data_IF_839917897949
#
_entry.id   IF_839917897949
#
_cell.length_a   1.000
_cell.length_b   1.000
_cell.length_c   1.000
_cell.angle_alpha   90.00
_cell.angle_beta   90.00
_cell.angle_gamma   90.00
#
_symmetry.space_group_name_H-M   'P 1'
#
loop_
_entity.id
_entity.type
_entity.pdbx_description
1 polymer ?
#
# COMPACT_ATOMS: atom_id res chain seq x y z
N UNK A 1 6.65 5.44 14.41
CA UNK A 1 5.12 5.13 13.85
C UNK A 1 4.82 3.55 13.97
N UNK A 2 5.65 2.54 14.26
CA UNK A 2 5.92 1.34 13.67
C UNK A 2 5.93 0.46 15.28
N UNK A 3 6.09 1.19 16.06
CA UNK A 3 6.97 1.40 17.95
C UNK A 3 5.32 0.51 18.34
N UNK A 4 5.57 -1.05 18.85
CA UNK A 4 4.52 -1.30 19.50
C UNK A 4 4.35 -0.93 21.08
N UNK A 5 5.52 -0.19 21.83
CA UNK A 5 5.61 0.06 22.99
C UNK A 5 4.98 1.45 23.00
N UNK A 6 4.55 2.11 21.92
CA UNK A 6 3.64 3.28 22.02
C UNK A 6 2.26 3.36 21.81
N UNK A 7 1.51 4.48 22.48
CA UNK A 7 -0.02 4.08 22.36
C UNK A 7 -0.41 4.43 20.77
N UNK A 8 -2.02 3.82 20.46
CA UNK A 8 -2.12 4.15 19.46
C UNK A 8 -2.44 5.68 19.01
N UNK A 9 -2.67 6.48 19.80
CA UNK A 9 -2.51 7.80 19.80
C UNK A 9 -1.31 8.37 19.32
N UNK A 10 -0.57 8.18 19.92
CA UNK A 10 0.76 8.14 19.68
C UNK A 10 0.99 7.90 18.01
N UNK A 11 0.96 6.37 17.90
CA UNK A 11 1.33 6.29 16.15
C UNK A 11 -0.07 7.29 15.18
N UNK A 12 -0.91 7.23 15.85
CA UNK A 12 -1.72 7.98 14.72
C UNK A 12 -1.07 9.55 14.63
N UNK A 13 -0.31 9.84 15.72
CA UNK A 13 0.37 11.42 15.63
C UNK A 13 1.47 10.76 14.66
N UNK A 14 1.78 10.11 15.22
CA UNK A 14 3.31 9.93 13.94
C UNK A 14 3.23 9.69 12.71
N UNK A 15 2.10 8.75 12.43
CA UNK A 15 1.33 8.93 11.13
C UNK A 15 1.33 10.07 10.21
N UNK A 16 0.60 10.85 10.69
CA UNK A 16 0.65 12.49 10.64
C UNK A 16 1.39 13.15 10.38
N UNK A 17 2.48 13.35 11.02
CA UNK A 17 3.70 13.68 10.97
C UNK A 17 4.46 13.17 9.41
N UNK A 18 4.85 11.80 9.41
CA UNK A 18 5.16 11.09 8.11
C UNK A 18 4.50 11.35 6.88
N UNK A 19 3.46 11.55 6.92
CA UNK A 19 2.12 11.84 5.94
C UNK A 19 2.83 13.12 5.56
N UNK A 20 2.83 14.34 6.34
CA UNK A 20 3.69 15.63 6.25
C UNK A 20 5.13 15.72 5.39
N UNK A 21 5.84 14.72 5.69
CA UNK A 21 7.00 14.88 5.69
C UNK A 21 7.70 13.99 3.94
N UNK A 22 5.93 12.86 3.67
CA UNK A 22 5.92 12.30 2.86
C UNK A 22 5.44 13.50 1.78
N UNK A 23 4.49 13.89 1.74
CA UNK A 23 3.99 15.39 1.26
C UNK A 23 5.48 16.58 0.32
N UNK A 24 6.60 16.42 1.45
CA UNK A 24 7.66 17.53 1.01
C UNK A 24 8.69 16.84 0.26
N UNK A 25 8.26 15.18 0.54
CA UNK A 25 9.63 14.61 -0.87
C UNK A 25 9.50 14.60 -1.95
N UNK A 26 10.83 14.29 -2.99
CA UNK A 26 10.85 14.78 -4.06
C UNK A 26 9.98 13.41 -4.43
N UNK A 27 10.11 11.98 -3.75
CA UNK A 27 9.29 11.09 -5.25
C UNK A 27 8.36 10.42 -3.41
N UNK A 28 6.93 11.40 -3.55
CA UNK A 28 5.97 10.57 -2.29
C UNK A 28 6.11 9.43 -2.49
N UNK A 29 6.06 8.72 -3.33
CA UNK A 29 5.20 7.42 -3.76
C UNK A 29 6.34 6.40 -3.16
N UNK A 30 8.06 6.79 -3.43
CA UNK A 30 9.24 6.39 -2.92
C UNK A 30 9.08 6.34 -1.68
N UNK A 31 9.14 7.47 -0.88
CA UNK A 31 9.29 7.58 0.50
C UNK A 31 8.21 6.98 1.30
N UNK A 32 6.75 6.94 0.52
CA UNK A 32 6.05 5.70 1.53
C UNK A 32 5.86 4.60 1.21
N UNK A 33 6.58 3.96 0.56
CA UNK A 33 7.69 2.58 0.02
C UNK A 33 8.58 2.37 1.34
N UNK A 34 9.13 3.41 1.19
CA UNK A 34 10.45 3.60 2.14
C UNK A 34 9.78 3.12 3.80
N UNK A 35 9.22 3.88 3.84
CA UNK A 35 8.00 4.26 5.48
C UNK A 35 7.67 2.67 5.66
N UNK A 36 7.03 1.95 4.80
CA UNK A 36 6.52 0.89 5.21
C UNK A 36 7.40 -0.44 4.80
N UNK A 37 8.44 -0.52 4.65
CA UNK A 37 9.16 -1.64 4.93
C UNK A 37 9.81 -1.49 6.15
N UNK A 38 9.65 -0.75 7.27
CA UNK A 38 9.79 -0.90 8.81
C UNK A 38 8.99 -1.50 9.38
N UNK A 39 7.41 -1.66 8.62
CA UNK A 39 6.53 -2.06 9.49
C UNK A 39 6.52 -3.99 9.61
N UNK A 40 6.00 -4.49 10.90
CA UNK A 40 5.84 -5.27 11.64
C UNK A 40 5.38 -6.51 10.93
N UNK A 41 6.08 -7.26 10.17
CA UNK A 41 5.77 -8.01 9.32
C UNK A 41 5.30 -9.48 10.36
N UNK A 42 3.71 -9.67 9.72
CA UNK A 42 3.18 -11.39 9.67
C UNK A 42 3.03 -11.90 9.03
N UNK A 43 2.42 -13.21 9.36
CA UNK A 43 1.91 -14.44 8.16
C UNK A 43 0.01 -13.71 7.19
N UNK A 44 -0.17 -14.80 6.64
CA UNK A 44 -1.09 -13.84 5.68
C UNK A 44 -2.25 -13.91 6.64
N UNK A 45 -3.05 -12.93 6.70
CA UNK A 45 -3.94 -12.62 7.86
C UNK A 45 -5.11 -11.61 7.57
N UNK A 46 -5.16 -11.12 6.02
CA UNK A 46 -6.24 -10.65 5.47
C UNK A 46 -6.27 -10.99 4.51
N UNK A 47 -7.51 -11.71 4.00
CA UNK A 47 -7.97 -11.82 2.43
C UNK A 47 -7.90 -10.81 1.29
N UNK A 48 -7.22 -11.04 0.49
CA UNK A 48 -7.07 -9.53 -0.67
C UNK A 48 -7.90 -9.96 -1.62
N UNK A 49 -8.67 -10.94 -1.78
CA UNK A 49 -10.24 -11.76 -2.39
C UNK A 49 -11.28 -10.96 -1.69
N UNK A 50 -11.74 -10.92 -0.60
CA UNK A 50 -12.68 -10.30 0.21
C UNK A 50 -12.36 -9.06 0.84
N UNK A 51 -12.94 -7.86 -0.31
CA UNK A 51 -12.79 -6.46 0.68
C UNK A 51 -13.56 -6.17 1.69
N UNK A 52 -14.39 -6.94 1.95
CA UNK A 52 -15.02 -6.92 3.16
C UNK A 52 -14.11 -7.13 4.39
N UNK A 53 -13.04 -8.43 4.29
CA UNK A 53 -12.10 -8.25 5.60
C UNK A 53 -11.05 -7.42 5.75
N UNK A 54 -10.86 -6.33 4.54
CA UNK A 54 -9.59 -5.37 4.53
C UNK A 54 -10.05 -4.40 5.77
N UNK A 55 -9.16 -4.10 6.46
CA UNK A 55 -8.75 -3.20 7.55
C UNK A 55 -9.30 -1.87 7.11
N UNK A 56 -9.86 -1.13 7.75
CA UNK A 56 -9.12 0.43 7.56
C UNK A 56 -8.28 1.22 7.80
N UNK A 57 -7.93 2.33 7.33
CA UNK A 57 -6.52 2.89 7.62
C UNK A 57 -6.36 2.98 9.27
N UNK A 58 -7.02 2.94 9.83
CA UNK A 58 -7.16 3.23 11.60
C UNK A 58 -7.42 1.55 12.04
N UNK A 59 -7.59 1.05 11.55
CA UNK A 59 -7.22 0.04 12.13
C UNK A 59 -5.90 -0.87 11.98
N UNK A 60 -5.30 -0.75 10.56
CA UNK A 60 -3.63 -0.67 10.48
C UNK A 60 -3.06 -0.52 11.54
N UNK A 61 -3.57 1.12 11.74
CA UNK A 61 -2.75 1.72 12.67
C UNK A 61 -2.64 1.46 13.93
N UNK A 62 -3.52 0.99 14.64
CA UNK A 62 -4.16 0.15 15.51
C UNK A 62 -3.40 -1.26 15.87
N UNK A 63 -3.59 -1.95 14.85
CA UNK A 63 -3.29 -3.61 14.81
C UNK A 63 -1.90 -3.54 15.03
N UNK A 64 -1.19 -2.81 13.98
CA UNK A 64 0.59 -2.52 13.71
C UNK A 64 1.01 -3.99 13.22
N UNK A 65 0.02 -4.66 13.00
CA UNK A 65 0.36 -5.92 12.06
C UNK A 65 0.34 -6.22 10.45
N UNK A 66 1.52 -6.25 9.59
CA UNK A 66 1.59 -6.44 8.10
C UNK A 66 1.32 -7.45 7.64
N UNK A 67 0.86 -7.92 7.35
CA UNK A 67 0.75 -8.60 6.04
C UNK A 67 1.26 -8.37 5.09
N UNK A 68 1.70 -8.95 3.92
CA UNK A 68 2.12 -8.32 2.33
C UNK A 68 1.20 -7.30 1.59
N UNK A 69 -0.10 -7.79 1.49
CA UNK A 69 -1.02 -7.40 1.44
C UNK A 69 -1.55 -6.26 2.47
N UNK A 70 -1.41 -5.97 3.52
CA UNK A 70 -1.85 -4.85 4.45
C UNK A 70 -0.96 -4.17 4.29
N UNK A 71 0.45 -4.24 4.23
CA UNK A 71 1.40 -3.28 3.92
C UNK A 71 1.28 -2.66 2.48
N UNK A 72 0.43 -3.19 1.00
CA UNK A 72 0.23 -2.02 0.13
C UNK A 72 -0.64 -1.64 0.63
N UNK A 73 -1.76 -1.72 1.05
CA UNK A 73 -3.17 -1.23 1.84
C UNK A 73 -2.84 -0.18 2.51
N UNK A 74 -1.80 -0.14 3.24
CA UNK A 74 -1.16 1.00 4.50
C UNK A 74 0.09 2.07 3.60
N UNK A 75 0.57 1.64 2.13
CA UNK A 75 0.54 2.51 1.39
C UNK A 75 -0.63 3.36 0.42
N UNK A 76 -1.09 2.65 0.32
CA UNK A 76 -2.48 2.94 -0.19
C UNK A 76 -2.99 4.04 0.57
N UNK A 77 -3.44 3.68 1.75
CA UNK A 77 -3.95 5.20 2.63
C UNK A 77 -2.92 5.96 2.94
N UNK A 78 -1.93 5.51 2.61
CA UNK A 78 -0.79 7.07 3.31
C UNK A 78 -0.86 7.84 2.49
N UNK A 79 -0.85 7.32 1.34
CA UNK A 79 -1.05 8.21 -0.17
C UNK A 79 -2.21 8.65 -0.22
N UNK A 80 -3.36 8.06 0.05
CA UNK A 80 -4.24 9.20 -0.31
C UNK A 80 -4.73 10.15 0.60
N UNK A 81 -4.37 9.59 1.55
CA UNK A 81 -4.28 11.19 2.74
C UNK A 81 -3.48 11.77 2.98
N UNK A 82 -2.43 11.71 1.84
CA UNK A 82 -1.29 12.38 1.63
C UNK A 82 -1.78 14.06 0.45
N UNK A 83 -1.81 15.30 0.78
CA UNK A 83 -2.78 16.18 0.08
C UNK A 83 -2.04 16.03 -1.56
N UNK A 84 -0.81 15.93 -1.49
CA UNK A 84 -0.83 15.99 -3.18
C UNK A 84 -1.20 14.98 -3.97
N UNK A 85 -1.91 13.76 -3.77
CA UNK A 85 -2.46 12.79 -3.71
C UNK A 85 -3.89 13.31 -3.95
N UNK A 86 -4.80 13.85 -3.30
CA UNK A 86 -6.05 14.23 -3.04
C UNK A 86 -6.86 14.10 -4.20
N UNK A 87 -6.47 14.18 -5.54
CA UNK A 87 -7.22 14.08 -6.52
C UNK A 87 -6.79 12.90 -7.71
N UNK A 88 -6.13 12.24 -6.86
CA UNK A 88 -5.82 10.93 -7.66
C UNK A 88 -6.03 9.61 -7.44
N UNK A 89 -6.80 8.62 -8.58
CA UNK A 89 -7.46 7.29 -8.34
C UNK A 89 -6.40 6.36 -7.90
N UNK A 90 -7.39 5.86 -6.70
CA UNK A 90 -6.32 4.50 -6.37
C UNK A 90 -6.74 3.15 -6.55
N UNK A 91 -6.14 2.09 -7.66
CA UNK A 91 -6.49 1.00 -7.59
C UNK A 91 -5.81 -0.24 -7.04
N UNK A 92 -6.09 -1.15 -7.31
CA UNK A 92 -5.75 -2.36 -6.48
C UNK A 92 -6.25 -3.61 -7.05
N UNK A 93 -5.03 -4.39 -7.97
CA UNK A 93 -5.00 -5.11 -8.59
C UNK A 93 -4.55 -6.02 -8.37
N UNK A 94 -5.39 -7.43 -8.69
CA UNK A 94 -4.41 -8.34 -8.16
C UNK A 94 -4.52 -9.57 -9.32
N UNK A 95 -3.15 -9.85 -9.89
CA UNK A 95 -2.55 -10.56 -11.47
C UNK A 95 -2.18 -11.18 -11.14
N UNK A 96 -2.12 -12.51 -12.12
CA UNK A 96 -1.20 -13.84 -12.24
C UNK A 96 -0.58 -13.60 -13.71
N UNK A 97 0.58 -14.04 -13.39
CA UNK A 97 1.82 -13.85 -14.90
C UNK A 97 1.21 -15.75 -15.41
N UNK A 98 1.14 -15.32 -16.60
CA UNK A 98 1.18 -16.56 -17.38
C UNK A 98 2.19 -17.60 -17.43
N UNK A 99 3.30 -16.62 -17.33
CA UNK A 99 4.96 -17.25 -17.66
C UNK A 99 5.18 -18.19 -15.95
N UNK A 100 4.80 -17.76 -15.28
CA UNK A 100 5.44 -18.15 -13.43
C UNK A 100 3.90 -18.59 -13.01
N UNK A 101 2.84 -18.70 -12.54
CA UNK A 101 1.59 -18.45 -12.18
C UNK A 101 1.95 -17.85 -11.02
N UNK A 102 2.65 -16.77 -10.54
CA UNK A 102 2.62 -15.97 -9.25
C UNK A 102 1.22 -15.41 -9.14
N UNK A 103 0.94 -14.82 -8.11
CA UNK A 103 0.31 -13.85 -7.88
C UNK A 103 0.83 -12.73 -7.38
N UNK A 104 0.64 -11.47 -7.90
CA UNK A 104 0.79 -9.97 -8.16
C UNK A 104 -0.53 -9.21 -7.06
N UNK A 105 -0.10 -8.61 -6.37
CA UNK A 105 -1.03 -7.43 -5.41
C UNK A 105 0.08 -6.69 -6.08
N UNK A 106 -0.74 -5.48 -6.95
CA UNK A 106 -0.26 -3.80 -7.33
C UNK A 106 -1.04 -2.73 -6.85
N UNK A 107 -0.52 -2.23 -6.21
CA UNK A 107 -1.08 -0.50 -6.06
C UNK A 107 -1.14 0.43 -7.55
N UNK A 108 -2.11 0.73 -8.17
CA UNK A 108 -1.71 1.78 -9.18
C UNK A 108 -2.59 2.91 -9.03
N UNK A 109 -1.25 3.92 -8.74
CA UNK A 109 -1.62 5.69 -8.73
C UNK A 109 -1.12 6.22 -9.60
N UNK A 110 -2.06 6.99 -10.26
CA UNK A 110 -1.41 7.70 -11.35
C UNK A 110 -0.96 6.89 -12.84
N UNK A 111 0.13 6.76 -13.16
CA UNK A 111 1.04 5.87 -14.01
C UNK A 111 1.96 5.18 -13.40
N UNK A 112 1.77 5.00 -12.04
CA UNK A 112 3.14 4.58 -11.42
C UNK A 112 2.28 3.41 -10.71
N UNK A 113 3.15 1.81 -10.40
CA UNK A 113 1.98 1.26 -10.46
C UNK A 113 3.32 0.33 -8.61
N UNK A 114 3.21 0.12 -7.26
CA UNK A 114 3.78 -0.05 -6.27
C UNK A 114 3.20 -1.75 -5.95
N UNK A 115 4.29 -2.70 -5.80
CA UNK A 115 4.05 -3.81 -5.77
C UNK A 115 5.01 -4.63 -6.57
N UNK A 116 4.83 -4.48 -8.14
CA UNK A 116 5.44 -5.52 -8.49
C UNK A 116 7.05 -6.18 -8.64
N UNK A 117 7.86 -4.46 -7.99
CA UNK A 117 9.40 -4.92 -7.39
C UNK A 117 8.95 -4.47 -6.06
N UNK A 118 9.70 -5.42 -4.73
CA UNK A 118 9.10 -5.22 -3.67
C UNK A 118 9.87 -3.89 -2.95
N UNK A 119 10.78 -3.23 -3.43
CA UNK A 119 11.50 -1.86 -2.62
C UNK A 119 11.02 -0.43 -3.36
N UNK A 120 10.76 -0.66 -4.62
CA UNK A 120 10.11 0.21 -5.59
C UNK A 120 9.09 0.34 -6.73
N UNK A 121 8.94 1.28 -6.88
CA UNK A 121 7.36 1.79 -7.90
C UNK A 121 8.53 1.36 -9.04
N UNK A 122 7.21 1.06 -10.55
CA UNK A 122 7.56 1.33 -11.42
C UNK A 122 6.69 2.09 -12.68
N UNK A 123 6.87 2.22 -13.56
CA UNK A 123 5.28 2.59 -14.51
C UNK A 123 4.71 1.56 -14.51
N UNK A 124 3.63 2.05 -15.30
CA UNK A 124 2.47 1.43 -15.20
C UNK A 124 2.94 0.42 -16.64
N UNK A 125 3.66 0.96 -17.82
CA UNK A 125 4.31 0.48 -18.77
C UNK A 125 5.38 -0.78 -18.86
N UNK A 126 5.48 -0.58 -17.53
CA UNK A 126 6.60 -1.73 -16.82
C UNK A 126 6.12 -3.23 -16.58
N UNK A 127 4.53 -3.10 -16.26
CA UNK A 127 4.35 -4.45 -16.24
C UNK A 127 3.81 -5.24 -17.11
N UNK A 128 4.15 -6.44 -17.58
CA UNK A 128 4.31 -7.47 -18.18
C UNK A 128 2.95 -7.81 -18.73
N UNK A 129 2.70 -7.76 -20.07
CA UNK A 129 1.12 -8.01 -21.36
C UNK A 129 0.91 -9.70 -20.56
N UNK A 130 1.55 -10.34 -20.08
CA UNK A 130 1.23 -12.05 -19.38
C UNK A 130 0.68 -11.61 -18.72
N UNK A 131 0.46 -11.07 -17.70
CA UNK A 131 -0.45 -10.81 -16.39
C UNK A 131 -1.68 -10.73 -16.95
N UNK A 132 -2.41 -11.81 -16.56
CA UNK A 132 -3.73 -11.66 -16.24
C UNK A 132 -4.52 -11.42 -14.59
N UNK A 133 -5.79 -10.14 -15.44
CA UNK A 133 -6.05 -9.57 -14.43
C UNK A 133 -7.19 -10.65 -13.72
N UNK A 134 -7.04 -10.74 -12.37
CA UNK A 134 -7.95 -11.87 -11.71
C UNK A 134 -8.92 -10.29 -10.69
N UNK A 135 -8.94 -9.76 -10.55
CA UNK A 135 -9.51 -8.80 -9.50
C UNK A 135 -9.09 -7.03 -9.84
N UNK A 136 -9.62 -6.11 -9.76
CA UNK A 136 -9.97 -4.94 -9.56
C UNK A 136 -10.36 -4.06 -8.88
N UNK A 137 -9.96 -3.40 -7.55
CA UNK A 137 -10.49 -2.93 -7.10
C UNK A 137 -9.90 -1.60 -6.85
N UNK A 138 -11.13 -0.41 -7.08
CA UNK A 138 -11.39 1.09 -6.63
C UNK A 138 -11.17 1.50 -5.42
N UNK A 139 -10.01 1.73 -4.47
CA UNK A 139 -9.83 2.06 -3.13
C UNK A 139 -10.56 3.55 -2.99
N UNK A 140 -11.15 3.79 -2.33
CA UNK A 140 -11.94 5.31 -1.58
C UNK A 140 -11.62 5.08 -0.07
N UNK A 141 -11.83 6.10 0.47
CA UNK A 141 -11.81 6.89 1.79
C UNK A 141 -13.18 7.05 2.01
#
# INVERSE_FOLDING_TARGET
MFDSCVSFEQRLSRWTERRQKIALSEDPIQATIDCYSQAPEVSIHTDPYDRNTWPTPWELIQENQYCDFCRLLGICYTLQLTDCFSDEQFEIHIQRSRETGEIFYLLYVSDRVVGYTGDTHVAKSDIPDDHDLQHRYTVSL
#
